data_IF_009890559513
#
_entry.id   IF_009890559513
#
_cell.length_a   1.000
_cell.length_b   1.000
_cell.length_c   1.000
_cell.angle_alpha   90.00
_cell.angle_beta   90.00
_cell.angle_gamma   90.00
#
_symmetry.space_group_name_H-M   'P 1'
#
loop_
_entity.id
_entity.type
_entity.pdbx_description
1 polymer ?
#
# COMPACT_ATOMS: atom_id res chain seq x y z
N UNK A 1 -4.52 13.16 -9.39
CA UNK A 1 -5.12 11.52 -9.34
C UNK A 1 -4.21 11.54 -8.08
N UNK A 2 -5.19 10.51 -7.07
CA UNK A 2 -3.98 9.74 -5.74
C UNK A 2 -5.87 8.44 -5.51
N UNK A 3 -4.63 7.43 -5.11
CA UNK A 3 -4.88 6.26 -4.76
C UNK A 3 -4.27 6.05 -3.37
N UNK A 4 -4.73 5.06 -2.37
CA UNK A 4 -4.07 5.12 -0.99
C UNK A 4 -4.48 3.59 -0.68
N UNK A 5 -3.40 2.96 -0.42
CA UNK A 5 -3.61 1.52 0.02
C UNK A 5 -3.17 1.33 1.37
N UNK A 6 -3.57 0.71 2.31
CA UNK A 6 -3.25 -0.24 3.62
C UNK A 6 -1.83 -0.91 2.90
N UNK A 7 -1.28 -1.54 4.13
CA UNK A 7 -0.34 -2.54 3.35
C UNK A 7 -0.24 -3.37 4.03
N UNK A 8 -1.11 -3.95 5.10
CA UNK A 8 -1.13 -4.93 5.86
C UNK A 8 -2.64 -4.68 6.78
N UNK A 9 -3.43 -5.41 5.84
CA UNK A 9 -3.15 -6.37 4.59
C UNK A 9 -3.62 -5.46 3.31
N UNK A 10 -2.79 -5.87 1.99
CA UNK A 10 -2.95 -4.76 1.02
C UNK A 10 -4.19 -4.75 0.55
N UNK A 11 -4.75 -3.52 0.59
CA UNK A 11 -6.47 -2.91 0.70
C UNK A 11 -6.48 -1.44 0.06
N UNK A 12 -7.29 -1.34 -0.57
CA UNK A 12 -7.76 0.15 -0.80
C UNK A 12 -8.38 1.08 0.09
N UNK A 13 -7.74 1.82 0.19
CA UNK A 13 -8.23 2.74 1.49
C UNK A 13 -8.80 4.01 0.96
N UNK A 14 -8.52 4.52 -0.18
CA UNK A 14 -8.78 5.78 -0.57
C UNK A 14 -8.48 5.86 -2.08
N UNK A 15 -9.32 6.58 -3.35
CA UNK A 15 -9.32 6.12 -4.85
C UNK A 15 -9.73 7.73 -4.80
N UNK A 16 -8.82 8.58 -5.50
CA UNK A 16 -9.79 9.52 -6.30
C UNK A 16 -8.71 9.74 -7.78
N UNK A 17 -10.13 9.23 -8.92
CA UNK A 17 -9.64 9.77 -9.63
C UNK A 17 -9.17 8.51 -10.90
N UNK A 18 -8.92 7.25 -10.05
CA UNK A 18 -8.67 5.90 -10.98
C UNK A 18 -9.44 5.02 -11.17
N UNK A 19 -9.77 4.66 -12.43
CA UNK A 19 -10.72 3.66 -12.65
C UNK A 19 -10.10 2.37 -11.84
N UNK A 20 -11.34 1.55 -12.06
CA UNK A 20 -11.03 -0.26 -11.13
C UNK A 20 -9.73 -1.31 -12.04
N UNK A 21 -9.60 -0.78 -12.98
CA UNK A 21 -8.81 -1.50 -13.57
C UNK A 21 -7.29 -1.03 -13.38
N UNK A 22 -6.88 0.40 -13.23
CA UNK A 22 -5.99 0.93 -12.86
C UNK A 22 -5.47 0.79 -11.24
N UNK A 23 -6.53 0.69 -10.42
CA UNK A 23 -6.57 0.13 -9.52
C UNK A 23 -5.91 -1.28 -8.71
N UNK A 24 -6.30 -2.35 -9.48
CA UNK A 24 -6.02 -3.62 -9.51
C UNK A 24 -4.50 -3.73 -10.32
N UNK A 25 -4.02 -2.88 -11.08
CA UNK A 25 -2.53 -2.74 -11.49
C UNK A 25 -1.87 -2.14 -10.28
N UNK A 26 -2.29 -1.30 -9.58
CA UNK A 26 -1.47 -0.20 -8.51
C UNK A 26 -1.87 -1.02 -7.41
N UNK A 27 -2.67 -2.12 -7.65
CA UNK A 27 -2.84 -2.95 -5.97
C UNK A 27 -1.77 -4.34 -5.99
N UNK A 28 -1.51 -4.85 -7.55
CA UNK A 28 -0.62 -5.55 -7.66
C UNK A 28 0.94 -5.28 -7.24
N UNK A 29 1.16 -4.06 -7.78
CA UNK A 29 2.43 -3.48 -7.55
C UNK A 29 2.84 -2.93 -6.40
N UNK A 30 1.72 -3.13 -5.13
CA UNK A 30 1.93 -2.95 -4.19
C UNK A 30 2.04 -3.96 -3.51
N UNK A 31 1.31 -5.05 -3.78
CA UNK A 31 1.17 -6.48 -3.28
C UNK A 31 2.77 -7.04 -3.86
N UNK A 32 2.97 -6.81 -5.10
CA UNK A 32 4.33 -7.23 -5.32
C UNK A 32 5.88 -6.79 -4.05
N UNK A 33 5.34 -5.52 -3.98
CA UNK A 33 6.62 -4.65 -2.99
C UNK A 33 6.11 -4.67 -1.32
N UNK A 34 5.08 -5.20 -1.04
CA UNK A 34 4.42 -5.38 0.42
C UNK A 34 5.87 -5.21 1.44
N UNK A 35 6.18 -6.15 1.25
CA UNK A 35 7.39 -6.27 2.81
C UNK A 35 8.26 -5.24 2.21
N UNK A 36 9.36 -4.91 1.68
CA UNK A 36 9.69 -3.71 1.13
C UNK A 36 9.16 -2.74 1.95
N UNK A 37 7.75 -2.65 1.78
CA UNK A 37 7.20 -0.82 2.07
C UNK A 37 6.94 -1.06 3.70
N UNK A 38 6.62 -2.22 3.77
CA UNK A 38 6.22 -2.32 5.60
C UNK A 38 7.55 -2.65 6.26
N UNK A 39 8.47 -2.96 6.14
CA UNK A 39 10.13 -2.61 6.18
C UNK A 39 10.32 -1.27 6.46
N UNK A 40 10.38 -0.71 5.27
CA UNK A 40 10.37 0.71 5.38
C UNK A 40 8.98 1.64 6.07
N UNK A 41 8.41 1.29 6.28
CA UNK A 41 7.18 1.77 7.41
C UNK A 41 8.04 2.04 9.06
N UNK A 42 8.34 0.00 9.26
CA UNK A 42 8.84 0.29 10.69
C UNK A 42 10.07 0.94 10.55
N UNK A 43 11.24 1.11 9.58
CA UNK A 43 11.98 1.36 9.80
C UNK A 43 12.16 3.18 10.21
N UNK A 44 11.08 3.49 9.80
CA UNK A 44 11.16 5.27 10.03
C UNK A 44 9.93 5.43 11.01
N UNK A 45 8.60 4.44 11.13
CA UNK A 45 8.18 5.07 12.48
C UNK A 45 8.45 4.30 13.67
N UNK A 46 9.07 3.07 13.43
CA UNK A 46 9.74 1.98 15.03
C UNK A 46 8.49 0.80 14.90
N UNK A 47 9.29 -0.18 15.29
CA UNK A 47 8.26 -1.27 15.55
C UNK A 47 7.26 -1.15 16.75
N UNK A 48 5.74 -1.43 15.90
CA UNK A 48 4.83 -1.20 17.22
C UNK A 48 4.55 -2.49 18.28
N UNK A 49 5.60 -3.46 18.00
CA UNK A 49 5.75 -4.52 18.72
C UNK A 49 6.99 -4.40 19.58
N UNK A 50 7.53 -3.56 20.06
CA UNK A 50 8.40 -3.11 21.35
C UNK A 50 7.58 -2.20 22.48
#
# INVERSE_FOLDING_TARGET
MVAKFWLDPVALAKNRGFSMVELNRIARIVEENQTELLEKWYEFFGNPQS
#
